data_IF_268452848835
#
_entry.id   IF_268452848835
#
_cell.length_a   1.000
_cell.length_b   1.000
_cell.length_c   1.000
_cell.angle_alpha   90.00
_cell.angle_beta   90.00
_cell.angle_gamma   90.00
#
_symmetry.space_group_name_H-M   'P 1'
#
loop_
_entity.id
_entity.type
_entity.pdbx_description
1 polymer ?
#
# COMPACT_ATOMS: atom_id res chain seq x y z
N UNK A 1 -20.74 -2.06 -60.81
CA UNK A 1 -20.45 -0.74 -60.22
C UNK A 1 -21.37 -0.38 -59.44
N UNK A 2 -21.19 -0.83 -57.77
CA UNK A 2 -20.99 0.53 -57.33
C UNK A 2 -20.58 -0.18 -55.62
N UNK A 3 -19.19 -0.78 -55.48
CA UNK A 3 -19.34 -1.25 -54.01
C UNK A 3 -19.36 -0.12 -52.91
N UNK A 4 -19.80 0.11 -51.78
CA UNK A 4 -19.46 0.98 -50.60
C UNK A 4 -20.53 0.86 -49.75
N UNK A 5 -20.00 0.50 -48.79
CA UNK A 5 -20.08 0.84 -47.20
C UNK A 5 -21.35 1.12 -46.48
N UNK A 6 -21.73 0.19 -45.51
CA UNK A 6 -22.01 0.56 -44.27
C UNK A 6 -21.63 -0.17 -43.08
N UNK A 7 -20.28 -0.32 -42.62
CA UNK A 7 -19.30 -1.03 -41.69
C UNK A 7 -19.28 -0.13 -40.72
N UNK A 8 -20.44 -0.14 -39.94
CA UNK A 8 -21.40 1.23 -38.86
C UNK A 8 -21.98 0.63 -37.52
N UNK A 9 -20.75 0.62 -36.56
CA UNK A 9 -21.30 0.94 -35.27
C UNK A 9 -22.07 0.00 -34.15
N UNK A 10 -21.09 -0.79 -33.42
CA UNK A 10 -21.57 -1.25 -32.17
C UNK A 10 -20.11 -1.71 -31.43
N UNK A 11 -19.33 -0.34 -31.31
CA UNK A 11 -18.58 -0.79 -30.22
C UNK A 11 -18.24 0.48 -29.28
N UNK A 12 -19.64 0.47 -28.88
CA UNK A 12 -19.53 1.72 -27.99
C UNK A 12 -20.05 1.21 -26.45
N UNK A 13 -19.12 1.47 -25.54
CA UNK A 13 -18.94 1.50 -24.18
C UNK A 13 -18.54 -0.11 -23.21
N UNK A 14 -16.70 -0.09 -24.00
CA UNK A 14 -16.32 -0.98 -22.48
C UNK A 14 -15.25 -0.29 -22.33
N UNK A 15 -14.90 0.86 -21.89
CA UNK A 15 -14.02 1.72 -21.61
C UNK A 15 -14.27 2.46 -19.86
N UNK A 16 -14.65 1.57 -18.89
CA UNK A 16 -14.90 1.93 -17.98
C UNK A 16 -13.39 1.48 -16.88
N UNK A 17 -12.46 2.08 -16.24
CA UNK A 17 -11.74 1.78 -14.90
C UNK A 17 -10.73 0.99 -15.51
N UNK A 18 -9.65 1.04 -15.75
CA UNK A 18 -8.52 0.28 -16.29
C UNK A 18 -7.52 0.79 -14.86
N UNK A 19 -8.14 2.06 -14.59
CA UNK A 19 -7.09 2.29 -13.37
C UNK A 19 -7.92 2.31 -12.10
N UNK A 20 -9.27 1.61 -11.56
CA UNK A 20 -10.02 1.73 -10.84
C UNK A 20 -9.83 -0.34 -9.96
N UNK A 21 -9.67 -0.77 -11.24
CA UNK A 21 -9.23 -1.95 -11.37
C UNK A 21 -7.71 -2.63 -10.52
N UNK A 22 -6.49 -1.82 -10.94
CA UNK A 22 -5.38 -1.43 -10.52
C UNK A 22 -5.50 -1.10 -9.05
N UNK A 23 -6.13 0.31 -8.93
CA UNK A 23 -5.75 0.71 -7.41
C UNK A 23 -6.33 -0.83 -6.62
N UNK A 24 -7.21 -1.05 -6.92
CA UNK A 24 -8.21 -2.02 -6.26
C UNK A 24 -7.41 -3.62 -5.64
N UNK A 25 -6.86 -3.96 -6.50
CA UNK A 25 -5.51 -5.06 -6.68
C UNK A 25 -3.81 -4.95 -6.11
N UNK A 26 -3.74 -3.55 -6.31
CA UNK A 26 -2.75 -3.21 -5.67
C UNK A 26 -3.07 -3.30 -3.75
N UNK A 27 -4.10 -2.60 -3.27
CA UNK A 27 -4.30 -2.65 -1.96
C UNK A 27 -4.68 -4.47 -1.71
N UNK A 28 -4.98 -5.22 -2.25
CA UNK A 28 -5.31 -6.14 -1.59
C UNK A 28 -3.71 -7.10 -1.46
N UNK A 29 -2.99 -6.62 -2.90
CA UNK A 29 -1.48 -7.40 -2.51
C UNK A 29 -0.95 -6.56 -1.55
N UNK A 30 -1.17 -5.21 -0.76
CA UNK A 30 -0.30 -4.60 0.30
C UNK A 30 -1.18 -5.15 1.72
N UNK A 31 -2.33 -5.45 2.02
CA UNK A 31 -3.08 -6.69 2.66
C UNK A 31 -2.55 -7.87 2.73
N UNK A 32 -2.23 -8.33 1.90
CA UNK A 32 -1.83 -9.51 1.90
C UNK A 32 -0.57 -9.79 2.27
N UNK A 33 0.38 -8.63 2.18
CA UNK A 33 1.77 -8.76 2.35
C UNK A 33 1.66 -7.90 3.80
N UNK A 34 0.73 -7.36 4.30
CA UNK A 34 0.85 -7.05 5.85
C UNK A 34 0.25 -8.23 6.40
N UNK A 35 -0.50 -8.79 6.19
CA UNK A 35 -0.60 -10.27 7.22
C UNK A 35 0.20 -11.14 6.72
N UNK A 36 1.06 -11.51 6.03
CA UNK A 36 2.13 -12.10 6.18
C UNK A 36 3.36 -11.68 7.23
N UNK A 37 3.09 -10.35 7.20
CA UNK A 37 4.32 -9.10 8.29
C UNK A 37 4.01 -10.19 9.86
N UNK A 38 2.55 -10.23 10.05
CA UNK A 38 1.50 -9.91 11.16
C UNK A 38 2.35 -11.53 11.74
N UNK A 39 1.60 -12.51 10.61
CA UNK A 39 1.86 -13.96 10.98
C UNK A 39 3.24 -14.35 11.20
N UNK A 40 4.45 -13.60 10.57
CA UNK A 40 5.35 -13.70 11.05
C UNK A 40 5.92 -13.46 12.44
N UNK A 41 5.23 -12.23 12.97
CA UNK A 41 5.58 -11.83 14.36
C UNK A 41 4.81 -12.60 14.95
N UNK A 42 3.54 -13.13 15.26
CA UNK A 42 2.87 -14.32 15.43
C UNK A 42 4.07 -15.96 15.82
N UNK A 43 4.40 -15.96 14.46
CA UNK A 43 5.32 -17.33 14.68
C UNK A 43 6.75 -16.97 15.52
N UNK A 44 7.33 -15.76 15.29
CA UNK A 44 8.46 -15.53 15.82
C UNK A 44 9.42 -15.80 15.07
N UNK A 45 9.13 -15.42 13.63
CA UNK A 45 9.87 -15.58 12.44
C UNK A 45 10.54 -14.84 12.01
N UNK A 46 12.13 -14.26 13.00
CA UNK A 46 12.86 -12.93 12.63
C UNK A 46 12.88 -12.86 10.97
N UNK A 47 13.55 -13.77 10.01
CA UNK A 47 13.88 -13.95 8.99
C UNK A 47 12.61 -13.46 8.09
N UNK A 48 11.42 -14.22 7.99
CA UNK A 48 9.93 -13.79 7.82
C UNK A 48 9.53 -12.39 7.96
N UNK A 49 9.62 -11.94 9.12
CA UNK A 49 9.36 -10.57 9.75
C UNK A 49 10.75 -9.91 8.25
N UNK A 50 11.78 -9.91 8.29
CA UNK A 50 12.47 -9.02 7.52
C UNK A 50 12.48 -9.29 6.03
N UNK A 51 11.96 -10.40 5.84
CA UNK A 51 11.44 -10.30 3.92
C UNK A 51 10.40 -9.91 3.72
N UNK A 52 9.11 -9.83 4.67
CA UNK A 52 7.94 -9.79 4.29
C UNK A 52 7.67 -8.33 4.15
N UNK A 53 8.16 -7.35 5.60
CA UNK A 53 8.01 -5.81 5.97
C UNK A 53 8.97 -5.19 5.00
N UNK A 54 10.12 -6.19 4.15
CA UNK A 54 10.77 -5.40 3.33
C UNK A 54 9.54 -5.18 1.07
N UNK A 55 8.90 -6.20 1.33
CA UNK A 55 8.36 -6.61 0.49
C UNK A 55 7.02 -5.47 0.13
N UNK A 56 6.63 -5.28 1.60
CA UNK A 56 5.40 -4.64 2.07
C UNK A 56 5.91 -3.02 2.05
N UNK A 57 6.91 -2.84 2.33
CA UNK A 57 7.54 -1.81 2.19
C UNK A 57 7.64 -1.21 1.05
N UNK A 58 8.15 -1.82 0.13
CA UNK A 58 8.62 -1.61 -1.47
C UNK A 58 7.27 -1.02 -2.32
N UNK A 59 6.31 -2.13 -1.83
CA UNK A 59 5.29 -1.96 -3.06
C UNK A 59 4.36 -0.66 -2.05
N UNK A 60 4.08 -0.64 -1.07
CA UNK A 60 3.45 0.61 -0.57
C UNK A 60 4.17 2.09 -1.31
N UNK A 61 5.55 2.38 -0.97
CA UNK A 61 6.08 3.18 -1.48
C UNK A 61 5.75 3.15 -2.99
N UNK A 62 5.68 2.05 -3.93
CA UNK A 62 5.63 2.32 -5.49
C UNK A 62 4.23 2.63 -5.64
N UNK A 63 3.36 2.26 -4.86
CA UNK A 63 1.93 2.49 -4.93
C UNK A 63 1.46 3.80 -3.83
N UNK A 64 1.74 4.38 -3.20
CA UNK A 64 1.25 5.63 -2.05
C UNK A 64 2.25 6.30 -2.72
N UNK A 65 3.82 6.27 -2.25
CA UNK A 65 4.46 7.28 -2.42
C UNK A 65 4.81 8.39 -3.76
N UNK A 66 3.95 7.79 -4.93
CA UNK A 66 4.17 9.08 -5.67
C UNK A 66 2.31 9.81 -5.63
N UNK A 67 2.50 10.86 -5.16
CA UNK A 67 1.29 12.06 -5.32
C UNK A 67 0.61 12.05 -6.52
N UNK A 68 1.30 11.97 -8.02
CA UNK A 68 0.70 12.24 -9.48
C UNK A 68 0.04 10.91 -9.69
N UNK A 69 0.88 9.70 -9.55
CA UNK A 69 0.52 8.29 -9.95
C UNK A 69 -0.96 7.93 -9.15
N UNK A 70 -0.52 8.22 -7.85
CA UNK A 70 -1.95 7.87 -7.34
C UNK A 70 -3.41 8.61 -7.13
N UNK A 71 -2.74 10.07 -7.30
CA UNK A 71 -4.32 10.64 -7.89
C UNK A 71 -4.83 10.58 -9.46
N UNK A 72 -3.93 9.81 -9.91
CA UNK A 72 -4.24 9.57 -11.26
C UNK A 72 -5.40 8.27 -11.47
N UNK A 73 -4.76 7.61 -9.86
CA UNK A 73 -6.09 6.04 -9.91
C UNK A 73 -7.21 6.87 -9.08
N UNK A 74 -7.45 7.78 -8.32
CA UNK A 74 -8.49 7.81 -7.97
C UNK A 74 -9.40 8.23 -8.41
N UNK A 75 -10.74 8.47 -7.56
CA UNK A 75 -12.40 9.34 -8.54
C UNK A 75 -11.32 10.75 -8.56
N UNK A 76 -12.66 10.94 -9.45
CA UNK A 76 -12.25 13.30 -9.71
C UNK A 76 -12.72 14.21 -8.39
N UNK A 77 -13.49 13.08 -8.06
CA UNK A 77 -13.88 13.96 -6.48
C UNK A 77 -12.91 13.90 -5.12
N UNK A 78 -12.18 12.39 -5.60
CA UNK A 78 -11.18 12.27 -4.35
C UNK A 78 -9.87 12.65 -5.01
N UNK A 79 -9.26 13.05 -5.90
CA UNK A 79 -8.15 13.27 -6.20
C UNK A 79 -7.12 14.16 -5.13
N UNK A 80 -7.76 15.53 -4.46
CA UNK A 80 -7.35 16.19 -3.89
C UNK A 80 -6.64 15.68 -2.27
N UNK A 81 -7.60 14.92 -2.27
CA UNK A 81 -6.67 13.40 -0.88
C UNK A 81 -5.41 12.76 -1.21
N UNK A 82 -4.68 12.70 -2.53
CA UNK A 82 -4.07 11.70 -2.71
C UNK A 82 -2.62 12.38 -2.04
N UNK A 83 -2.23 13.59 -1.31
CA UNK A 83 -1.28 13.42 -0.58
C UNK A 83 -1.62 12.46 1.21
N UNK A 84 -2.82 12.50 1.33
CA UNK A 84 -3.23 11.04 2.13
C UNK A 84 -2.47 10.11 1.82
N UNK A 85 -1.94 9.58 0.59
CA UNK A 85 -1.36 8.46 0.49
C UNK A 85 0.12 8.60 0.58
N UNK A 86 0.59 9.81 0.33
CA UNK A 86 2.30 9.61 0.19
C UNK A 86 2.62 10.23 1.49
N UNK A 87 1.89 10.64 2.55
CA UNK A 87 2.19 10.63 4.15
C UNK A 87 2.17 9.44 4.60
N UNK A 88 0.98 8.51 4.46
CA UNK A 88 0.86 6.91 4.61
C UNK A 88 2.15 6.21 4.54
N UNK A 89 2.45 6.18 3.20
CA UNK A 89 4.04 5.74 2.68
C UNK A 89 4.68 6.44 3.29
N UNK A 90 4.80 7.65 4.06
CA UNK A 90 6.42 7.90 4.70
C UNK A 90 6.23 7.31 6.30
N UNK A 91 4.92 7.90 6.82
CA UNK A 91 4.91 6.89 8.00
C UNK A 91 5.37 5.37 7.83
N UNK A 92 4.50 4.61 6.97
CA UNK A 92 4.84 3.30 6.51
C UNK A 92 6.66 2.99 6.73
N UNK A 93 6.80 3.62 5.93
CA UNK A 93 8.77 3.09 5.64
C UNK A 93 9.38 4.06 7.02
N UNK A 94 9.21 4.78 7.28
CA UNK A 94 9.80 5.20 8.71
C UNK A 94 9.54 4.02 10.13
N UNK A 95 8.30 3.33 10.28
CA UNK A 95 8.19 2.65 10.99
C UNK A 95 8.75 1.24 10.25
N UNK A 96 9.02 1.01 9.66
CA UNK A 96 9.57 -0.31 8.45
C UNK A 96 11.49 -0.23 9.06
N UNK A 97 11.78 1.02 9.10
CA UNK A 97 12.98 1.03 9.33
C UNK A 97 13.78 0.96 10.88
N UNK A 98 12.16 1.38 11.69
CA UNK A 98 12.35 0.97 12.94
C UNK A 98 12.47 -0.80 13.26
N UNK A 99 11.79 -1.06 12.30
CA UNK A 99 11.38 -2.73 12.54
C UNK A 99 12.70 -3.56 11.87
N UNK A 100 13.23 -3.11 11.48
CA UNK A 100 14.77 -3.48 10.29
C UNK A 100 15.84 -3.04 11.29
N UNK A 101 15.42 -1.75 11.78
CA UNK A 101 17.03 -1.09 12.65
C UNK A 101 16.64 -2.08 14.08
N UNK A 102 15.56 -2.75 14.68
CA UNK A 102 15.40 -3.51 15.78
C UNK A 102 16.17 -5.17 15.66
N UNK A 103 15.64 -5.73 14.32
CA UNK A 103 16.09 -7.09 13.79
C UNK A 103 17.55 -7.28 13.68
N UNK A 104 18.00 -5.88 13.26
CA UNK A 104 19.75 -6.03 13.21
C UNK A 104 20.48 -5.66 14.57
N UNK A 105 19.58 -4.96 15.51
CA UNK A 105 20.33 -5.04 16.85
C UNK A 105 21.24 -3.60 16.64
N UNK A 106 20.53 -3.06 15.81
CA UNK A 106 21.48 -1.52 15.53
C UNK A 106 21.83 -0.59 16.61
N UNK A 107 21.41 -0.67 17.78
CA UNK A 107 21.46 -0.24 19.17
C UNK A 107 22.02 -0.89 20.37
N UNK A 108 22.36 -2.49 20.13
CA UNK A 108 22.79 -2.98 21.31
C UNK A 108 22.12 -3.14 22.22
N UNK A 109 20.26 -3.23 21.98
CA UNK A 109 19.47 -3.99 22.77
C UNK A 109 19.17 -4.62 23.31
N UNK A 110 18.57 -5.13 24.42
CA UNK A 110 18.03 -6.57 24.30
C UNK A 110 16.86 -7.14 23.40
N UNK A 111 16.82 -8.66 23.71
CA UNK A 111 16.16 -8.78 22.56
C UNK A 111 14.34 -8.47 23.07
N UNK A 112 14.24 -8.22 24.28
CA UNK A 112 12.63 -8.08 24.82
C UNK A 112 12.36 -6.27 24.42
N UNK A 113 13.09 -5.32 24.63
CA UNK A 113 13.20 -4.52 23.92
C UNK A 113 12.72 -4.42 22.14
N UNK A 114 13.79 -5.30 21.68
CA UNK A 114 13.84 -5.12 20.27
C UNK A 114 12.50 -5.19 19.76
N UNK A 115 11.98 -6.27 20.34
CA UNK A 115 10.78 -7.55 19.77
C UNK A 115 9.62 -5.96 20.38
N UNK A 116 9.55 -5.76 21.18
CA UNK A 116 8.28 -4.18 21.68
C UNK A 116 8.62 -3.53 21.01
N UNK A 117 9.39 -2.83 20.40
CA UNK A 117 9.82 -1.61 19.18
C UNK A 117 9.22 -2.44 18.01
N UNK A 118 9.25 -3.48 17.55
CA UNK A 118 9.43 -4.03 16.44
C UNK A 118 7.57 -3.78 16.28
N UNK A 119 6.91 -4.92 17.22
CA UNK A 119 5.56 -4.59 17.29
C UNK A 119 4.95 -3.47 17.67
N UNK A 120 5.56 -2.25 18.31
CA UNK A 120 5.21 -1.09 18.04
C UNK A 120 5.29 -0.45 16.87
N UNK A 121 6.10 -0.36 16.66
CA UNK A 121 6.64 0.05 14.90
C UNK A 121 5.21 -0.73 13.56
N UNK A 122 5.04 -1.65 13.73
CA UNK A 122 4.21 -2.57 13.33
C UNK A 122 2.71 -1.54 13.78
N UNK A 123 2.12 -1.15 14.95
CA UNK A 123 0.57 -0.85 15.25
C UNK A 123 1.05 0.46 14.40
N UNK A 124 1.68 1.37 14.37
CA UNK A 124 1.85 2.66 13.65
C UNK A 124 1.68 2.54 12.21
N UNK A 125 2.31 0.96 11.73
CA UNK A 125 2.29 0.67 10.26
C UNK A 125 0.27 0.77 10.08
N UNK A 126 -0.05 -0.20 10.63
CA UNK A 126 -1.62 -0.58 10.81
C UNK A 126 -2.42 0.36 10.68
N UNK A 127 -2.10 1.29 11.47
CA UNK A 127 -3.09 2.96 11.99
C UNK A 127 -2.74 4.23 10.61
N UNK A 128 -1.13 3.63 9.91
CA UNK A 128 -1.31 4.29 9.21
C UNK A 128 -2.29 3.90 7.93
N UNK A 129 -2.19 2.54 7.37
CA UNK A 129 -3.47 2.20 6.37
C UNK A 129 -4.79 2.42 7.01
N UNK A 130 -5.41 2.18 8.23
CA UNK A 130 -6.33 2.78 8.47
C UNK A 130 -6.80 4.46 8.43
N UNK A 131 -5.47 5.08 9.03
CA UNK A 131 -6.63 6.53 8.46
C UNK A 131 -6.23 6.58 6.86
N UNK A 132 -5.46 6.39 6.17
CA UNK A 132 -5.79 6.56 4.48
C UNK A 132 -7.15 5.82 4.15
N UNK A 133 -7.47 4.79 4.64
CA UNK A 133 -8.67 4.13 4.15
C UNK A 133 -9.75 5.20 4.64
N UNK A 134 -9.83 5.46 6.10
CA UNK A 134 -10.80 6.25 6.39
C UNK A 134 -10.89 7.52 5.43
N UNK A 135 -9.73 8.73 5.44
CA UNK A 135 -9.87 9.74 5.09
C UNK A 135 -10.23 9.76 3.02
N UNK A 136 -9.29 8.60 2.76
CA UNK A 136 -9.67 8.81 1.25
C UNK A 136 -10.43 8.36 0.76
N UNK A 137 -11.28 6.89 1.14
CA UNK A 137 -12.88 6.45 1.11
C UNK A 137 -13.72 7.12 1.90
N UNK A 138 -13.79 7.81 2.61
CA UNK A 138 -14.87 9.15 2.94
C UNK A 138 -15.29 9.72 2.00
N UNK A 139 -16.49 9.78 2.38
CA UNK A 139 -17.38 10.46 1.19
C UNK A 139 -18.52 11.85 1.57
N UNK A 140 -17.96 12.41 3.41
CA UNK A 140 -18.29 13.04 3.69
C UNK A 140 -17.55 14.25 3.33
#
# INVERSE_FOLDING_TARGET
MLKKTVVGSLLFLLFTQLNAYDLKSNMIQLEAELAEVQKSFIASDQDGVEASIKRFSQHAQELLGNKENFSAMLPKNKKHKANEAVMSAQIISHNVQIIMDAIENKHNQSGLVRREESQRAYTYIEHACFRCHNIVRDEY
#
